data_IF_618661410248
#
_entry.id   IF_618661410248
#
_cell.length_a   1.000
_cell.length_b   1.000
_cell.length_c   1.000
_cell.angle_alpha   90.00
_cell.angle_beta   90.00
_cell.angle_gamma   90.00
#
_symmetry.space_group_name_H-M   'P 1'
#
loop_
_entity.id
_entity.type
_entity.pdbx_description
1 polymer ?
#
# COMPACT_ATOMS: atom_id res chain seq x y z
N UNK A 1 -12.40 35.03 -43.90
CA UNK A 1 -11.85 34.93 -45.46
C UNK A 1 -10.57 35.13 -45.28
N UNK A 2 -9.56 33.16 -45.59
CA UNK A 2 -10.52 32.12 -46.10
C UNK A 2 -10.04 31.04 -45.91
N UNK A 3 -10.48 29.96 -45.43
CA UNK A 3 -10.26 28.69 -46.26
C UNK A 3 -8.55 28.04 -45.81
N UNK A 4 -8.12 26.88 -44.84
CA UNK A 4 -9.17 25.64 -44.99
C UNK A 4 -8.49 24.46 -43.78
N UNK A 5 -9.85 23.91 -43.25
CA UNK A 5 -11.02 23.11 -43.80
C UNK A 5 -10.21 22.15 -45.13
N UNK A 6 -9.53 21.35 -44.52
CA UNK A 6 -9.29 20.20 -44.93
C UNK A 6 -7.88 19.43 -44.48
N UNK A 7 -8.26 17.93 -43.98
CA UNK A 7 -8.93 17.39 -43.87
C UNK A 7 -9.09 16.39 -42.57
N UNK A 8 -10.26 16.18 -41.47
CA UNK A 8 -10.75 15.13 -40.92
C UNK A 8 -10.72 13.87 -42.00
N UNK A 9 -10.12 12.95 -41.53
CA UNK A 9 -9.70 11.59 -42.27
C UNK A 9 -11.62 11.12 -41.61
N UNK A 10 -12.43 11.73 -42.66
CA UNK A 10 -13.37 10.70 -42.60
C UNK A 10 -13.24 9.08 -43.26
N UNK A 11 -12.88 8.15 -41.93
CA UNK A 11 -12.78 6.91 -42.26
C UNK A 11 -13.03 6.12 -41.59
N UNK A 12 -14.81 5.52 -42.37
CA UNK A 12 -15.09 4.91 -41.43
C UNK A 12 -14.65 3.56 -40.60
N UNK A 13 -14.97 2.73 -39.70
CA UNK A 13 -15.32 1.55 -38.94
C UNK A 13 -13.45 0.97 -38.94
N UNK A 14 -12.71 1.92 -37.93
CA UNK A 14 -11.48 1.18 -37.28
C UNK A 14 -11.08 1.71 -36.18
N UNK A 15 -11.56 0.50 -35.29
CA UNK A 15 -11.91 0.67 -33.43
C UNK A 15 -10.50 0.98 -33.42
N UNK A 16 -10.96 2.30 -32.58
CA UNK A 16 -9.68 2.78 -31.97
C UNK A 16 -9.35 1.51 -30.66
N UNK A 17 -8.04 1.06 -31.12
CA UNK A 17 -7.45 0.33 -29.46
C UNK A 17 -8.05 0.67 -28.41
N UNK A 18 -8.50 0.28 -27.71
CA UNK A 18 -9.47 0.60 -26.19
C UNK A 18 -7.90 0.65 -25.24
N UNK A 19 -7.51 1.70 -25.03
CA UNK A 19 -6.59 1.72 -23.96
C UNK A 19 -6.31 0.44 -23.24
N UNK A 20 -5.22 -0.08 -22.70
CA UNK A 20 -5.21 -1.02 -21.70
C UNK A 20 -6.07 -0.65 -20.89
N UNK A 21 -5.57 -0.07 -19.83
CA UNK A 21 -6.76 0.65 -18.75
C UNK A 21 -8.14 0.63 -18.84
N UNK A 22 -8.74 0.58 -20.21
CA UNK A 22 -10.03 0.64 -20.54
C UNK A 22 -10.55 -0.45 -21.03
N UNK A 23 -9.92 -2.01 -21.39
CA UNK A 23 -10.16 -3.04 -21.62
C UNK A 23 -10.79 -3.97 -20.50
N UNK A 24 -12.15 -3.60 -20.43
CA UNK A 24 -12.95 -4.62 -19.93
C UNK A 24 -12.55 -6.11 -20.39
N UNK A 25 -11.58 -6.46 -19.53
CA UNK A 25 -11.59 -7.97 -19.40
C UNK A 25 -12.91 -8.97 -19.17
N UNK A 26 -12.82 -10.32 -18.98
CA UNK A 26 -13.77 -11.05 -18.79
C UNK A 26 -14.51 -11.32 -17.56
N UNK A 27 -15.83 -11.03 -17.01
CA UNK A 27 -16.25 -10.79 -15.66
C UNK A 27 -15.36 -11.77 -14.99
N UNK A 28 -15.09 -13.24 -15.25
CA UNK A 28 -14.43 -14.44 -14.18
C UNK A 28 -13.04 -13.72 -14.14
N UNK A 29 -12.37 -13.16 -15.15
CA UNK A 29 -11.20 -12.77 -15.16
C UNK A 29 -10.88 -11.53 -13.93
N UNK A 30 -11.41 -10.54 -14.26
CA UNK A 30 -11.58 -9.31 -12.99
C UNK A 30 -12.25 -9.89 -11.90
N UNK A 31 -12.88 -10.28 -11.44
CA UNK A 31 -12.86 -11.08 -10.02
C UNK A 31 -11.58 -12.06 -9.77
N UNK A 32 -10.85 -12.94 -10.53
CA UNK A 32 -9.95 -13.48 -10.07
C UNK A 32 -8.33 -12.45 -9.56
N UNK A 33 -8.75 -11.69 -10.71
CA UNK A 33 -7.36 -10.55 -10.60
C UNK A 33 -7.60 -9.68 -9.49
N UNK A 34 -9.29 -9.26 -8.97
CA UNK A 34 -9.85 -8.48 -7.67
C UNK A 34 -9.61 -9.25 -6.02
N UNK A 35 -9.55 -10.57 -6.77
CA UNK A 35 -8.88 -11.20 -5.29
C UNK A 35 -7.59 -11.34 -5.11
N UNK A 36 -6.74 -11.59 -5.98
CA UNK A 36 -5.50 -11.75 -6.19
C UNK A 36 -4.60 -10.20 -5.44
N UNK A 37 -5.29 -8.84 -6.33
CA UNK A 37 -4.53 -7.71 -5.46
C UNK A 37 -5.64 -7.76 -3.63
N UNK A 38 -6.29 -7.55 -3.90
CA UNK A 38 -7.27 -7.58 -2.52
C UNK A 38 -6.36 -9.09 -1.17
N UNK A 39 -5.61 -9.94 -2.00
CA UNK A 39 -4.98 -10.98 -0.89
C UNK A 39 -3.27 -10.35 -0.72
N UNK A 40 -3.14 -9.59 -1.68
CA UNK A 40 -1.40 -9.12 -1.80
C UNK A 40 -1.95 -7.70 -0.81
N UNK A 41 -2.70 -6.89 -0.80
CA UNK A 41 -2.77 -5.74 -0.29
C UNK A 41 -3.22 -6.29 0.89
N UNK A 42 -3.38 -7.35 1.56
CA UNK A 42 -3.74 -7.95 2.77
C UNK A 42 -2.54 -8.42 3.55
N UNK A 43 -1.58 -8.70 3.21
CA UNK A 43 -0.18 -8.99 3.63
C UNK A 43 0.36 -7.61 4.53
N UNK A 44 0.50 -6.53 3.46
CA UNK A 44 1.02 -4.95 3.82
C UNK A 44 -0.11 -4.54 4.82
N UNK A 45 -1.14 -4.04 4.67
CA UNK A 45 -2.26 -3.71 5.25
C UNK A 45 -2.19 -4.25 6.81
N UNK A 46 -2.16 -5.23 6.80
CA UNK A 46 -2.43 -6.00 8.34
C UNK A 46 -1.10 -5.65 9.67
N UNK A 47 0.21 -5.37 8.56
CA UNK A 47 1.47 -5.21 9.27
C UNK A 47 1.63 -4.14 10.28
N UNK A 48 1.05 -3.37 9.51
CA UNK A 48 1.20 -1.77 10.10
C UNK A 48 0.20 -1.44 11.54
N UNK A 49 -0.71 -2.23 11.58
CA UNK A 49 -1.71 -2.29 12.85
C UNK A 49 -1.28 -2.90 13.49
N UNK A 50 -0.60 -3.83 13.29
CA UNK A 50 -0.07 -4.97 14.37
C UNK A 50 1.22 -4.70 14.48
N UNK A 51 1.99 -3.72 14.08
CA UNK A 51 3.28 -3.13 14.12
C UNK A 51 2.86 -1.90 15.71
N UNK A 52 1.75 -1.25 15.68
CA UNK A 52 0.97 0.02 16.08
C UNK A 52 0.79 -0.65 17.65
N UNK A 53 0.10 -1.61 17.49
CA UNK A 53 -0.48 -2.60 18.38
C UNK A 53 0.45 -3.26 19.18
N UNK A 54 1.45 -4.30 18.51
CA UNK A 54 2.69 -4.67 19.55
C UNK A 54 3.75 -3.30 20.19
N UNK A 55 3.94 -2.41 19.82
CA UNK A 55 4.71 -1.12 20.54
C UNK A 55 3.65 -0.47 21.51
N UNK A 56 2.36 0.11 21.41
CA UNK A 56 1.60 0.07 22.70
C UNK A 56 0.95 -0.36 23.60
N UNK A 57 1.23 -1.67 23.11
CA UNK A 57 0.43 -3.18 24.27
C UNK A 57 -0.58 -2.84 24.62
N UNK A 58 -1.29 -2.91 23.09
CA UNK A 58 -2.85 -2.73 22.94
C UNK A 58 -3.60 -4.40 23.19
N UNK A 59 -4.45 -4.93 23.50
CA UNK A 59 -5.50 -6.12 23.40
C UNK A 59 -5.43 -6.54 22.23
N UNK A 60 -5.47 -7.78 22.33
CA UNK A 60 -5.91 -8.66 20.58
C UNK A 60 -7.22 -8.33 20.49
N UNK A 61 -8.26 -7.86 20.88
CA UNK A 61 -9.25 -7.77 20.63
C UNK A 61 -9.50 -6.00 19.60
N UNK A 62 -8.44 -5.20 20.31
CA UNK A 62 -8.51 -3.60 19.83
C UNK A 62 -7.42 -4.08 18.56
N UNK A 63 -6.20 -4.98 18.62
CA UNK A 63 -5.84 -5.08 17.32
C UNK A 63 -6.40 -5.15 16.22
N UNK A 64 -7.20 -6.44 16.35
CA UNK A 64 -8.57 -6.88 15.25
C UNK A 64 -9.24 -5.92 15.27
N UNK A 65 -9.60 -5.11 15.68
CA UNK A 65 -10.72 -3.59 15.82
C UNK A 65 -9.62 -3.26 14.44
N UNK A 66 -8.45 -2.22 14.95
CA UNK A 66 -7.84 -1.80 14.14
C UNK A 66 -7.55 -2.61 12.31
N UNK A 67 -7.16 -3.23 12.73
CA UNK A 67 -7.56 -4.26 11.04
C UNK A 67 -8.43 -4.09 10.66
N UNK A 68 -9.35 -4.66 11.07
CA UNK A 68 -10.40 -4.58 10.37
C UNK A 68 -10.97 -3.32 9.51
N UNK A 69 -11.35 -2.25 10.41
CA UNK A 69 -11.12 -0.60 10.78
C UNK A 69 -9.89 -0.23 9.26
N UNK A 70 -9.06 -1.17 9.31
CA UNK A 70 -7.75 -0.21 8.53
C UNK A 70 -8.02 -1.07 6.93
N UNK A 71 -8.67 -1.82 6.79
CA UNK A 71 -8.95 -3.01 5.50
C UNK A 71 -10.37 -2.15 4.71
N UNK A 72 -11.26 -1.94 5.52
CA UNK A 72 -12.19 -1.62 5.60
C UNK A 72 -11.98 0.43 4.81
N UNK A 73 -11.29 0.95 5.71
CA UNK A 73 -11.03 2.29 5.10
C UNK A 73 -10.17 2.09 3.99
N UNK A 74 -9.34 1.22 3.60
CA UNK A 74 -8.32 1.01 2.27
C UNK A 74 -8.99 0.83 1.32
N UNK A 75 -10.41 -0.55 1.67
CA UNK A 75 -11.43 -0.53 0.34
C UNK A 75 -11.85 0.38 0.10
N UNK A 76 -12.63 1.23 1.03
CA UNK A 76 -13.63 2.58 0.61
C UNK A 76 -12.48 3.53 -0.19
N UNK A 77 -10.98 4.15 0.62
CA UNK A 77 -10.59 4.81 -0.18
C UNK A 77 -10.36 4.06 -1.88
N UNK A 78 -9.70 2.94 -2.01
CA UNK A 78 -9.88 2.48 -3.07
C UNK A 78 -10.59 2.58 -3.99
N UNK A 79 -11.82 2.18 -3.22
CA UNK A 79 -12.90 2.69 -4.39
C UNK A 79 -13.11 3.72 -5.00
N UNK A 80 -13.50 4.92 -3.90
CA UNK A 80 -13.14 6.23 -4.07
C UNK A 80 -11.86 6.58 -5.09
N UNK A 81 -10.88 6.44 -5.30
CA UNK A 81 -9.93 6.58 -6.50
C UNK A 81 -10.17 6.08 -7.32
N UNK A 82 -10.90 4.68 -7.88
CA UNK A 82 -11.18 4.18 -8.84
C UNK A 82 -12.49 5.02 -9.61
N UNK A 83 -12.99 5.44 -8.68
CA UNK A 83 -14.81 5.61 -9.33
C UNK A 83 -14.78 7.46 -9.80
N UNK A 84 -13.61 7.99 -8.82
CA UNK A 84 -13.04 9.63 -8.82
C UNK A 84 -14.31 10.55 -9.26
N UNK A 85 -14.83 11.08 -8.02
CA UNK A 85 -16.04 11.88 -7.89
C UNK A 85 -15.29 13.59 -8.70
N UNK A 86 -15.89 13.70 -9.52
CA UNK A 86 -15.43 14.88 -10.25
C UNK A 86 -14.13 15.33 -10.63
N UNK A 87 -13.76 16.52 -10.95
CA UNK A 87 -12.08 17.16 -11.19
C UNK A 87 -11.22 17.36 -10.17
N UNK A 88 -12.20 16.73 -8.73
CA UNK A 88 -11.04 17.24 -7.02
C UNK A 88 -11.15 16.04 -6.56
N UNK A 89 -11.36 15.07 -6.91
CA UNK A 89 -11.36 14.13 -5.69
C UNK A 89 -10.96 12.80 -7.04
N UNK A 90 -10.20 11.86 -7.13
CA UNK A 90 -9.66 10.70 -7.32
C UNK A 90 -8.92 10.51 -8.92
N UNK A 91 -8.21 9.89 -9.49
CA UNK A 91 -7.36 10.14 -10.22
C UNK A 91 -8.07 9.35 -11.15
N UNK A 92 -9.15 8.65 -11.11
CA UNK A 92 -9.56 7.49 -12.45
C UNK A 92 -9.01 6.45 -12.94
N UNK A 93 -8.21 6.21 -12.10
CA UNK A 93 -7.24 5.26 -12.29
C UNK A 93 -7.49 3.87 -11.76
N UNK A 94 -6.81 2.94 -11.50
CA UNK A 94 -6.90 1.80 -10.77
C UNK A 94 -5.30 1.87 -9.71
N UNK A 95 -5.51 2.62 -8.82
CA UNK A 95 -4.49 2.74 -7.54
C UNK A 95 -4.84 2.31 -6.47
N UNK A 96 -4.25 1.08 -6.03
CA UNK A 96 -4.64 0.50 -4.73
C UNK A 96 -4.08 1.18 -3.57
N UNK A 97 -4.84 1.66 -2.65
CA UNK A 97 -4.35 2.85 -1.79
C UNK A 97 -4.17 1.59 -0.33
N UNK A 98 -3.11 1.30 -0.24
CA UNK A 98 -3.10 1.00 1.49
C UNK A 98 -2.11 2.08 2.74
N UNK A 99 -2.27 1.83 4.15
CA UNK A 99 -1.27 2.22 5.08
C UNK A 99 0.33 2.44 4.50
N UNK A 100 0.76 3.10 4.45
CA UNK A 100 2.34 3.32 4.26
C UNK A 100 2.87 3.34 5.63
N UNK A 101 4.32 2.62 5.76
CA UNK A 101 5.10 2.66 6.83
C UNK A 101 5.75 3.80 7.34
N UNK A 102 5.72 4.78 6.15
CA UNK A 102 6.41 6.28 6.54
C UNK A 102 5.81 6.63 7.64
N UNK A 103 4.56 6.50 7.93
CA UNK A 103 3.97 7.05 9.50
C UNK A 103 3.73 6.45 10.45
N UNK A 104 4.66 5.23 10.53
CA UNK A 104 4.10 4.52 11.66
C UNK A 104 5.28 4.77 12.51
N UNK A 105 6.40 5.10 12.36
CA UNK A 105 7.65 6.09 13.29
C UNK A 105 7.06 6.95 13.72
N UNK A 106 6.47 8.25 13.57
CA UNK A 106 6.04 8.97 14.34
C UNK A 106 4.90 8.70 15.19
N UNK A 107 3.53 7.89 14.27
CA UNK A 107 2.43 7.53 15.25
C UNK A 107 3.16 7.04 16.36
N UNK A 108 4.19 5.78 16.73
CA UNK A 108 4.68 5.06 17.64
C UNK A 108 4.95 6.28 18.92
N UNK A 109 5.69 7.07 18.29
CA UNK A 109 6.51 8.40 19.04
C UNK A 109 5.40 9.16 19.68
N UNK A 110 4.36 9.67 19.39
CA UNK A 110 2.66 10.26 20.08
C UNK A 110 2.51 9.05 20.76
N UNK A 111 2.00 8.11 20.30
CA UNK A 111 1.31 7.01 20.52
C UNK A 111 2.11 6.73 22.52
N UNK A 112 3.26 7.19 22.82
CA UNK A 112 4.08 7.07 23.68
C UNK A 112 4.16 7.99 24.63
N UNK A 113 3.24 8.90 24.33
CA UNK A 113 2.92 10.11 25.43
C UNK A 113 1.77 9.27 25.88
N UNK A 114 2.10 8.97 27.60
CA UNK A 114 0.63 8.60 28.34
C UNK A 114 -0.13 9.34 28.63
N UNK A 115 -0.45 10.56 28.50
CA UNK A 115 -1.28 11.96 27.98
C UNK A 115 -2.29 11.61 26.80
N UNK A 116 -1.89 11.27 26.11
CA UNK A 116 -2.51 10.92 24.70
C UNK A 116 -3.05 10.06 24.27
N UNK A 117 -2.14 9.01 23.93
CA UNK A 117 -2.34 7.96 23.87
C UNK A 117 -2.34 7.48 22.54
N UNK A 118 -3.35 6.32 22.27
CA UNK A 118 -4.17 6.29 21.07
C UNK A 118 -4.99 7.56 20.20
N UNK A 119 -5.44 7.95 21.22
CA UNK A 119 -6.42 9.19 20.93
C UNK A 119 -5.73 10.28 20.06
N UNK A 120 -4.34 10.30 20.68
CA UNK A 120 -3.20 11.15 20.20
C UNK A 120 -2.95 10.98 18.47
N UNK A 121 -2.71 9.67 18.37
CA UNK A 121 -2.80 9.38 16.95
C UNK A 121 -3.95 9.41 16.21
N UNK A 122 -5.08 8.85 16.44
CA UNK A 122 -6.02 9.39 15.70
C UNK A 122 -6.54 10.83 15.34
N UNK A 123 -6.24 11.83 16.46
CA UNK A 123 -6.63 13.06 16.74
C UNK A 123 -5.45 13.79 15.38
N UNK A 124 -4.03 13.30 15.95
CA UNK A 124 -3.10 13.54 14.71
C UNK A 124 -3.30 13.21 13.22
N UNK A 125 -4.00 12.28 13.14
CA UNK A 125 -3.67 11.44 11.83
C UNK A 125 -4.84 12.45 10.84
N UNK A 126 -6.05 12.78 11.54
CA UNK A 126 -7.21 13.74 11.26
C UNK A 126 -6.67 14.80 10.80
N UNK A 127 -6.02 15.36 11.52
CA UNK A 127 -5.28 16.56 11.67
C UNK A 127 -4.44 16.65 10.55
N UNK A 128 -3.39 15.98 10.17
CA UNK A 128 -2.54 15.33 9.60
C UNK A 128 -3.33 15.51 7.67
N UNK A 129 -4.54 15.02 8.06
CA UNK A 129 -5.30 14.71 6.76
C UNK A 129 -5.61 15.85 6.33
N UNK A 130 -6.16 16.41 7.43
CA UNK A 130 -6.77 17.74 6.74
C UNK A 130 -5.73 19.23 6.43
N UNK A 131 -4.44 19.11 6.77
CA UNK A 131 -3.44 20.32 6.93
C UNK A 131 -2.71 19.84 5.25
N UNK A 132 -2.65 18.05 5.46
CA UNK A 132 -2.39 17.83 3.76
C UNK A 132 -2.75 17.48 2.90
N UNK A 133 -4.49 17.89 3.05
CA UNK A 133 -4.74 18.35 1.58
C UNK A 133 -5.47 19.81 1.07
N UNK A 134 -4.89 20.65 2.59
CA UNK A 134 -4.42 22.18 2.22
C UNK A 134 -3.52 22.06 1.30
N UNK A 135 -2.67 21.30 1.63
CA UNK A 135 -1.25 21.85 1.28
C UNK A 135 -0.55 21.73 0.10
N UNK A 136 -1.45 20.37 -0.30
CA UNK A 136 -1.47 19.67 -1.65
C UNK A 136 -0.83 20.50 -2.81
N UNK A 137 -1.68 21.01 -2.99
CA UNK A 137 -1.56 22.11 -4.16
C UNK A 137 -0.26 22.95 -4.37
N UNK A 138 0.42 23.16 -3.06
CA UNK A 138 1.78 23.39 -2.79
C UNK A 138 2.75 22.64 -3.25
N UNK A 139 2.61 21.81 -2.07
CA UNK A 139 3.68 20.73 -2.52
C UNK A 139 3.83 20.03 -3.29
N UNK A 140 2.74 19.57 -4.64
CA UNK A 140 2.96 19.33 -5.91
C UNK A 140 3.79 20.25 -6.79
N UNK A 141 3.94 21.81 -6.33
CA UNK A 141 4.85 22.73 -7.00
C UNK A 141 6.07 22.63 -6.47
N UNK A 142 6.06 21.83 -5.66
CA UNK A 142 7.71 21.31 -4.75
C UNK A 142 8.14 20.51 -5.26
N UNK A 143 7.60 19.60 -5.42
CA UNK A 143 7.81 18.27 -6.29
C UNK A 143 9.04 18.02 -7.52
N UNK A 144 9.28 19.04 -7.84
CA UNK A 144 10.39 18.89 -8.52
C UNK A 144 11.72 19.32 -7.67
N UNK A 145 11.58 20.14 -7.27
CA UNK A 145 12.59 20.05 -5.73
C UNK A 145 13.02 18.60 -5.27
N UNK A 146 12.64 17.95 -4.96
CA UNK A 146 13.39 16.69 -4.56
C UNK A 146 13.59 15.53 -5.94
N UNK A 147 14.91 15.51 -5.95
CA UNK A 147 15.55 14.79 -6.53
C UNK A 147 15.20 13.23 -6.53
N UNK A 148 15.15 12.31 -7.29
CA UNK A 148 15.09 10.91 -6.94
C UNK A 148 15.73 10.27 -6.00
N UNK A 149 16.58 10.94 -6.28
CA UNK A 149 17.54 10.11 -5.11
C UNK A 149 16.82 10.59 -3.32
N UNK A 150 16.21 11.71 -3.01
CA UNK A 150 15.59 11.75 -1.83
C UNK A 150 14.87 10.76 -1.29
N UNK A 151 13.60 10.47 -2.69
CA UNK A 151 13.04 9.59 -2.16
C UNK A 151 13.24 8.51 -2.27
N UNK A 152 14.81 7.73 -3.06
CA UNK A 152 15.01 6.53 -2.47
C UNK A 152 15.39 6.41 -1.75
N UNK A 153 16.17 7.08 -1.08
CA UNK A 153 16.76 7.52 0.48
C UNK A 153 15.91 6.73 1.08
N UNK A 154 14.64 7.73 1.59
CA UNK A 154 13.54 8.00 2.22
C UNK A 154 12.80 6.23 2.09
N UNK A 155 12.78 6.22 0.72
CA UNK A 155 12.06 4.30 0.71
C UNK A 155 12.98 3.29 1.33
N UNK A 156 14.15 3.76 1.02
CA UNK A 156 15.62 2.91 1.96
C UNK A 156 15.44 2.76 3.09
N UNK A 157 15.13 4.05 3.83
CA UNK A 157 15.36 4.47 5.23
C UNK A 157 13.34 3.49 5.98
N UNK A 158 12.41 3.46 4.98
CA UNK A 158 11.23 2.82 5.31
C UNK A 158 11.78 1.32 5.08
N UNK A 159 12.10 0.85 4.32
CA UNK A 159 12.77 -0.65 4.37
C UNK A 159 13.22 -0.97 5.33
N UNK A 160 14.79 -0.59 5.53
CA UNK A 160 15.59 -0.71 6.88
C UNK A 160 14.89 -1.01 8.01
N UNK A 161 13.90 0.26 8.62
CA UNK A 161 12.72 -0.11 9.06
C UNK A 161 12.20 -1.31 9.87
N UNK A 162 11.32 -1.57 8.59
CA UNK A 162 10.59 -2.88 8.93
C UNK A 162 12.17 -4.23 8.55
N UNK A 163 12.86 -3.99 8.14
CA UNK A 163 13.37 -5.11 8.84
C UNK A 163 13.30 -5.04 9.95
N UNK A 164 13.98 -4.46 10.60
CA UNK A 164 14.11 -4.56 12.21
C UNK A 164 13.38 -5.19 12.97
N UNK A 165 11.77 -4.73 12.32
CA UNK A 165 10.99 -5.34 13.20
C UNK A 165 10.19 -6.63 12.57
N UNK A 166 10.62 -7.13 11.45
CA UNK A 166 10.60 -8.32 10.77
C UNK A 166 11.60 -9.52 11.65
N UNK A 167 12.76 -9.07 12.02
CA UNK A 167 14.05 -9.58 12.66
C UNK A 167 13.01 -9.89 14.17
N UNK A 168 12.54 -9.12 14.50
CA UNK A 168 11.99 -9.00 16.31
C UNK A 168 10.47 -9.94 15.87
N UNK A 169 10.11 -10.01 15.32
CA UNK A 169 9.14 -10.95 14.81
C UNK A 169 9.89 -12.64 14.33
N UNK A 170 10.19 -12.92 13.31
CA UNK A 170 10.97 -13.86 13.25
C UNK A 170 11.84 -14.61 14.51
N UNK A 171 12.60 -13.48 15.77
CA UNK A 171 13.21 -13.86 16.82
C UNK A 171 11.85 -14.37 17.65
N UNK A 172 11.03 -14.43 17.80
CA UNK A 172 9.49 -15.17 18.56
C UNK A 172 9.36 -13.48 19.55
N UNK A 173 9.12 -12.75 18.72
CA UNK A 173 8.32 -11.56 19.49
C UNK A 173 9.22 -10.68 20.33
N UNK A 174 8.65 -9.55 20.30
CA UNK A 174 9.57 -7.99 21.50
C UNK A 174 8.81 -8.65 22.86
N UNK A 175 9.53 -9.38 24.01
CA UNK A 175 9.25 -9.37 25.56
C UNK A 175 9.03 -11.18 25.60
N UNK A 176 8.95 -11.65 24.70
CA UNK A 176 9.17 -13.30 25.07
C UNK A 176 10.57 -13.72 25.52
N UNK A 177 10.25 -14.68 27.11
CA UNK A 177 11.63 -15.12 27.49
C UNK A 177 12.42 -15.84 26.72
N UNK A 178 11.85 -16.88 25.43
CA UNK A 178 12.50 -17.72 24.33
C UNK A 178 12.79 -16.71 23.41
N UNK A 179 13.20 -15.34 23.42
CA UNK A 179 13.68 -14.46 22.42
C UNK A 179 15.14 -15.50 22.01
N UNK A 180 14.62 -15.35 20.25
CA UNK A 180 16.30 -16.07 19.74
C UNK A 180 16.19 -17.07 20.43
N UNK A 181 15.11 -18.26 20.81
CA UNK A 181 15.41 -19.66 20.43
C UNK A 181 15.51 -20.32 19.14
N UNK A 182 16.46 -21.43 19.34
CA UNK A 182 16.43 -21.78 17.74
C UNK A 182 15.73 -22.64 16.89
N UNK A 183 14.52 -22.89 17.84
CA UNK A 183 13.54 -23.22 17.33
C UNK A 183 12.13 -22.26 16.42
N UNK A 184 12.12 -20.80 17.38
CA UNK A 184 11.21 -19.61 16.15
C UNK A 184 12.11 -19.42 15.07
N UNK A 185 13.57 -19.18 15.08
CA UNK A 185 14.69 -19.10 13.84
C UNK A 185 14.49 -20.07 13.28
N UNK A 186 14.36 -21.20 13.44
CA UNK A 186 14.05 -22.61 12.58
C UNK A 186 12.90 -22.44 11.95
N UNK A 187 11.83 -22.27 12.49
CA UNK A 187 10.77 -22.15 11.86
C UNK A 187 10.65 -20.79 10.91
N UNK A 188 11.26 -19.72 11.24
CA UNK A 188 11.38 -18.55 10.45
C UNK A 188 12.01 -18.69 9.31
N UNK A 189 13.19 -19.72 9.33
CA UNK A 189 13.88 -20.12 8.17
C UNK A 189 13.62 -20.78 7.15
N UNK A 190 12.95 -21.55 7.88
CA UNK A 190 11.98 -22.67 6.87
C UNK A 190 10.90 -21.52 6.24
N UNK A 191 10.11 -21.34 6.71
CA UNK A 191 9.45 -20.21 6.13
C UNK A 191 9.97 -19.26 4.62
N UNK A 192 10.79 -18.90 5.39
CA UNK A 192 11.64 -17.80 4.34
C UNK A 192 11.79 -18.90 2.92
N UNK A 193 12.38 -20.05 3.97
CA UNK A 193 13.28 -21.06 2.04
C UNK A 193 12.11 -21.47 1.48
N UNK A 194 10.89 -21.99 2.60
CA UNK A 194 9.70 -22.05 1.59
C UNK A 194 9.00 -21.16 0.48
N UNK A 195 9.30 -19.80 1.04
CA UNK A 195 8.53 -18.26 0.19
C UNK A 195 9.41 -18.35 -0.70
N UNK A 196 10.92 -18.16 -0.45
CA UNK A 196 11.73 -18.08 -1.83
C UNK A 196 11.70 -19.23 -2.67
N UNK A 197 11.60 -20.55 -2.28
CA UNK A 197 11.24 -21.81 -3.34
C UNK A 197 9.85 -21.80 -4.08
N UNK A 198 8.56 -21.12 -3.50
CA UNK A 198 7.51 -20.79 -4.33
C UNK A 198 8.19 -19.41 -4.98
N UNK A 199 8.40 -18.58 -4.78
CA UNK A 199 8.72 -17.42 -5.54
C UNK A 199 9.56 -17.70 -6.80
N UNK A 200 10.62 -18.42 -6.55
CA UNK A 200 11.87 -19.33 -7.63
C UNK A 200 11.01 -19.95 -8.40
N UNK A 201 10.13 -21.05 -8.16
CA UNK A 201 9.79 -22.00 -8.76
C UNK A 201 8.66 -22.18 -9.41
N UNK A 202 7.73 -21.16 -9.31
CA UNK A 202 6.46 -20.82 -9.74
C UNK A 202 6.40 -19.78 -11.07
N UNK A 203 7.17 -20.55 -12.35
CA UNK A 203 6.89 -20.09 -13.60
C UNK A 203 5.42 -20.21 -14.35
N UNK A 204 4.76 -19.65 -14.92
CA UNK A 204 3.36 -19.95 -15.37
C UNK A 204 1.86 -18.97 -15.20
N UNK A 205 1.28 -18.79 -15.55
CA UNK A 205 0.05 -18.44 -15.36
C UNK A 205 -0.17 -17.68 -13.78
N UNK A 206 0.13 -17.98 -12.81
CA UNK A 206 0.95 -16.86 -11.62
C UNK A 206 1.79 -15.73 -12.34
N UNK A 207 2.49 -16.06 -13.64
CA UNK A 207 2.79 -14.85 -14.14
C UNK A 207 2.04 -14.07 -14.68
N UNK A 208 0.77 -13.73 -14.53
CA UNK A 208 -0.29 -12.94 -15.02
C UNK A 208 -0.60 -12.49 -13.57
N UNK A 209 -0.23 -12.85 -12.26
CA UNK A 209 -0.26 -11.95 -11.30
C UNK A 209 1.00 -11.23 -10.79
N UNK A 210 1.92 -11.69 -11.91
CA UNK A 210 3.32 -11.04 -11.29
C UNK A 210 3.79 -9.64 -12.27
N UNK A 211 2.56 -9.80 -13.67
CA UNK A 211 2.58 -8.13 -14.26
C UNK A 211 2.72 -7.29 -13.26
N UNK A 212 2.20 -7.09 -12.56
CA UNK A 212 1.63 -6.14 -10.87
C UNK A 212 3.46 -5.97 -10.31
N UNK A 213 4.08 -7.15 -10.13
CA UNK A 213 5.10 -7.38 -9.20
C UNK A 213 6.31 -6.78 -10.24
N UNK A 214 6.21 -6.54 -11.48
CA UNK A 214 7.24 -6.18 -12.46
C UNK A 214 7.32 -4.66 -12.67
N UNK A 215 6.17 -4.11 -12.45
CA UNK A 215 5.75 -2.49 -13.03
C UNK A 215 6.00 -1.80 -11.05
N UNK A 216 6.97 -2.42 -10.25
CA UNK A 216 7.28 -1.57 -9.25
C UNK A 216 8.94 -1.44 -9.43
N UNK A 217 9.28 -1.74 -10.38
CA UNK A 217 10.84 -0.93 -10.67
C UNK A 217 10.83 -0.40 -11.95
#
# INVERSE_FOLDING_TARGET
MSAIDSQLPSSSGQDRPTDEVDRILSPGKLIILGLQHVLVMYAGAVAVPLMIGDRLGLSKDAIAMLISSDLFCCGIVTLLQCIGIGRFMGIRLPVIMSVTFAAVTPMIAIGMNPDIGLLGIFGATIAAGFITTLLAPFIGRLMPLFPPLVTGVVITSIGLSIIQVGIDWAAGGKGNPQYGNPVYLGISFAVLIFILLITRYAKGFIAAGCVFLRELY
#
